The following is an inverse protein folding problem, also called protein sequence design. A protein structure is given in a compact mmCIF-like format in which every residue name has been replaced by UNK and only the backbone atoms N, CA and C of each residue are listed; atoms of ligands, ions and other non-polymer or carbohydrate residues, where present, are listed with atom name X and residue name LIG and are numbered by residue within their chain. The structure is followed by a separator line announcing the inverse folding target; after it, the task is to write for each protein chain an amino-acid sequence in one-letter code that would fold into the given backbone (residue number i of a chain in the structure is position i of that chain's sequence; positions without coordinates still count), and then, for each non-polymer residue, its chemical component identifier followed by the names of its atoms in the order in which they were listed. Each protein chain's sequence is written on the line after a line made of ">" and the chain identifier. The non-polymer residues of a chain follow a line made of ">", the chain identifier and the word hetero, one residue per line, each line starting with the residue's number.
data_IF_867671602585
#
_entry.id   IF_867671602585
#
_cell.length_a   1.000
_cell.length_b   1.000
_cell.length_c   1.000
_cell.angle_alpha   90.00
_cell.angle_beta   90.00
_cell.angle_gamma   90.00
#
_symmetry.space_group_name_H-M   'P 1'
#
loop_
_entity.id
_entity.type
_entity.pdbx_description
1 polymer ?
#
# COMPACT_ATOMS: atom_id res chain seq x y z
N UNK A 1 6.58 -9.92 -15.64
CA UNK A 1 6.24 -9.53 -14.58
C UNK A 1 6.24 -10.80 -13.46
N UNK A 2 5.77 -11.83 -13.48
CA UNK A 2 5.61 -13.32 -12.87
C UNK A 2 7.17 -13.61 -13.00
N UNK A 3 8.05 -13.43 -13.75
CA UNK A 3 9.08 -14.32 -13.89
C UNK A 3 9.95 -13.33 -13.06
N UNK A 4 9.95 -12.10 -13.37
CA UNK A 4 11.22 -11.38 -12.21
C UNK A 4 10.81 -11.61 -10.97
N UNK A 5 9.42 -11.81 -10.52
CA UNK A 5 9.02 -12.15 -9.16
C UNK A 5 9.14 -13.52 -8.57
N UNK A 6 9.15 -14.38 -9.13
CA UNK A 6 9.95 -15.81 -8.96
C UNK A 6 11.27 -15.43 -9.23
N UNK A 7 12.74 -14.66 -9.06
CA UNK A 7 13.45 -15.06 -9.29
C UNK A 7 13.87 -14.89 -7.35
N UNK A 8 14.57 -15.57 -7.29
CA UNK A 8 14.67 -16.55 -5.76
C UNK A 8 14.88 -15.02 -5.03
N UNK A 9 15.76 -14.06 -5.36
CA UNK A 9 15.98 -12.70 -4.66
C UNK A 9 14.76 -12.20 -4.10
N UNK A 10 14.02 -12.20 -5.50
CA UNK A 10 12.75 -11.12 -5.33
C UNK A 10 11.04 -11.49 -4.97
N UNK A 11 11.38 -13.15 -4.56
CA UNK A 11 10.32 -14.29 -3.98
C UNK A 11 11.03 -13.90 -2.52
N UNK A 12 11.50 -13.56 -1.64
CA UNK A 12 12.17 -13.07 -0.24
C UNK A 12 11.82 -11.74 -0.10
N UNK A 13 11.82 -11.19 -0.93
CA UNK A 13 11.17 -9.41 -0.68
C UNK A 13 9.90 -9.50 0.01
N UNK A 14 10.25 -8.68 0.96
CA UNK A 14 8.58 -7.92 1.48
C UNK A 14 8.20 -6.94 0.60
N UNK A 15 6.79 -6.23 0.99
CA UNK A 15 6.19 -5.49 0.09
C UNK A 15 5.33 -4.73 0.82
N UNK A 16 5.89 -3.71 1.44
CA UNK A 16 4.65 -2.49 2.24
C UNK A 16 4.08 -2.05 1.26
N UNK A 17 2.17 -2.31 1.10
CA UNK A 17 1.28 -1.45 0.70
C UNK A 17 0.88 -0.47 1.63
N UNK A 18 1.02 1.09 1.61
CA UNK A 18 0.50 2.15 2.08
C UNK A 18 -0.70 2.70 1.90
N UNK A 19 -2.03 2.97 2.30
CA UNK A 19 -2.73 3.26 1.83
C UNK A 19 -2.75 4.49 2.38
N UNK A 20 -3.06 5.98 1.47
CA UNK A 20 -3.05 6.76 2.35
C UNK A 20 -4.66 7.94 1.77
N UNK A 21 -5.21 8.93 2.29
CA UNK A 21 -6.32 9.48 1.98
C UNK A 21 -5.81 10.88 2.24
N UNK A 22 -6.47 12.10 1.72
CA UNK A 22 -6.53 12.99 1.91
C UNK A 22 -6.81 13.90 3.42
N UNK A 23 -7.46 14.79 3.47
CA UNK A 23 -7.97 15.31 5.27
C UNK A 23 -9.12 16.03 5.05
N UNK A 24 -10.05 15.63 3.95
CA UNK A 24 -11.36 15.45 3.87
C UNK A 24 -11.91 14.29 5.18
N UNK A 25 -12.85 14.43 5.50
CA UNK A 25 -13.65 14.21 6.43
C UNK A 25 -13.63 13.64 7.61
N UNK A 26 -13.79 12.17 8.05
CA UNK A 26 -13.88 12.01 9.48
C UNK A 26 -12.12 11.08 9.31
N UNK A 27 -11.28 11.12 10.31
CA UNK A 27 -9.66 10.67 10.69
C UNK A 27 -10.58 9.28 10.26
N UNK A 28 -11.57 8.91 11.78
CA UNK A 28 -11.66 7.15 11.31
C UNK A 28 -12.30 6.20 10.43
N UNK A 29 -12.61 6.94 9.62
CA UNK A 29 -13.62 7.21 8.14
C UNK A 29 -12.34 6.70 7.38
N UNK A 30 -11.28 7.97 7.23
CA UNK A 30 -10.36 7.67 6.44
C UNK A 30 -9.16 6.53 6.95
N UNK A 31 -8.80 6.68 7.77
CA UNK A 31 -8.36 5.36 8.44
C UNK A 31 -8.74 3.98 7.91
N UNK A 32 -10.19 3.63 7.88
CA UNK A 32 -10.63 2.66 7.16
C UNK A 32 -10.69 2.44 6.09
N UNK A 33 -10.99 3.54 5.03
CA UNK A 33 -10.62 3.86 3.80
C UNK A 33 -9.46 3.26 2.97
N UNK A 34 -8.42 4.13 3.53
CA UNK A 34 -7.10 3.97 3.60
C UNK A 34 -6.35 2.38 3.59
N UNK A 35 -7.10 1.95 4.42
CA UNK A 35 -6.88 0.23 4.39
C UNK A 35 -7.36 -0.52 3.82
N UNK A 36 -8.99 0.07 3.44
CA UNK A 36 -9.86 -0.90 2.39
C UNK A 36 -8.87 -0.57 1.05
N UNK A 37 -8.01 -0.01 0.82
CA UNK A 37 -7.91 0.66 -0.96
C UNK A 37 -6.25 -0.12 -0.53
N UNK A 38 -5.51 -0.26 0.52
CA UNK A 38 -4.64 -1.02 0.60
C UNK A 38 -4.75 -2.27 0.18
N UNK A 39 -5.80 -2.62 1.03
CA UNK A 39 -6.16 -4.41 1.04
C UNK A 39 -6.77 -4.39 -0.54
N UNK A 40 -7.25 -4.05 -1.07
CA UNK A 40 -7.65 -3.95 -2.63
C UNK A 40 -6.55 -4.38 -3.55
N UNK A 41 -5.68 -3.43 -3.52
CA UNK A 41 -4.51 -3.37 -3.87
C UNK A 41 -3.84 -4.65 -3.98
N UNK A 42 -3.65 -5.24 -2.22
CA UNK A 42 -2.88 -6.62 -2.36
C UNK A 42 -3.67 -7.74 -3.15
N UNK A 43 -5.38 -7.84 -2.84
CA UNK A 43 -5.73 -8.70 -3.48
C UNK A 43 -5.71 -8.81 -5.13
N UNK A 44 -5.53 -7.66 -6.20
CA UNK A 44 -4.97 -7.30 -7.03
C UNK A 44 -3.52 -8.10 -7.16
N UNK A 45 -2.78 -7.59 -6.73
CA UNK A 45 -1.18 -8.40 -6.82
C UNK A 45 -1.27 -9.77 -6.26
N UNK A 46 -2.03 -10.38 -5.63
CA UNK A 46 -2.13 -12.13 -5.62
C UNK A 46 -2.44 -12.89 -6.83
N UNK A 47 -3.62 -12.35 -7.15
CA UNK A 47 -4.55 -12.79 -8.06
C UNK A 47 -4.31 -12.46 -9.72
N UNK A 48 -4.17 -11.37 -9.99
CA UNK A 48 -2.90 -10.82 -11.19
C UNK A 48 -1.70 -11.06 -11.56
N UNK A 49 -1.21 -11.24 -10.42
CA UNK A 49 0.34 -11.01 -10.66
C UNK A 49 0.76 -12.25 -9.89
N UNK A 50 0.14 -12.93 -9.01
CA UNK A 50 0.38 -14.70 -8.32
C UNK A 50 1.06 -14.29 -7.23
N UNK A 51 1.92 -12.59 -6.88
CA UNK A 51 2.60 -12.69 -5.68
C UNK A 51 2.25 -13.38 -4.31
N UNK A 52 2.81 -14.16 -3.34
CA UNK A 52 2.19 -14.87 -2.33
C UNK A 52 2.35 -13.58 -1.42
N UNK A 53 0.47 -14.00 -0.71
CA UNK A 53 0.13 -13.12 0.27
C UNK A 53 1.52 -12.40 1.45
N UNK A 54 1.66 -13.77 1.75
CA UNK A 54 2.71 -13.51 2.91
C UNK A 54 3.62 -12.74 2.87
N UNK A 55 3.95 -12.56 1.73
CA UNK A 55 4.97 -11.21 1.13
C UNK A 55 4.51 -10.05 0.77
N UNK A 56 3.30 -9.90 1.13
CA UNK A 56 2.53 -8.45 1.35
C UNK A 56 2.03 -7.56 2.93
N UNK A 57 2.40 -6.73 3.14
CA UNK A 57 1.69 -6.31 4.31
C UNK A 57 1.34 -4.53 3.94
N UNK A 58 -0.24 -4.93 3.88
CA UNK A 58 -0.94 -3.88 3.86
C UNK A 58 -1.46 -3.03 4.84
N UNK A 59 -1.33 -1.47 4.77
CA UNK A 59 -1.67 -0.39 6.06
C UNK A 59 -2.34 0.55 5.38
N UNK A 60 -3.47 1.16 5.99
CA UNK A 60 -4.46 2.15 6.39
C UNK A 60 -3.68 3.44 7.10
N UNK A 61 -2.78 4.38 6.37
CA UNK A 61 -2.56 5.51 7.29
C UNK A 61 -3.79 6.95 7.33
N UNK A 62 -4.71 6.87 6.59
CA UNK A 62 -5.79 7.68 6.23
C UNK A 62 -4.74 9.04 6.07
N UNK A 63 -5.13 9.90 6.54
CA UNK A 63 -4.72 11.30 6.82
C UNK A 63 -3.58 11.58 7.63
N UNK A 64 -3.04 10.70 8.20
CA UNK A 64 -1.89 10.79 9.41
C UNK A 64 -0.47 11.30 8.67
N UNK A 65 0.16 10.90 7.47
CA UNK A 65 1.18 10.69 6.57
C UNK A 65 0.80 11.98 5.51
N UNK A 66 0.38 12.63 5.38
CA UNK A 66 0.12 13.70 4.06
C UNK A 66 0.92 13.65 3.20
N UNK A 67 1.33 13.70 2.21
CA UNK A 67 2.39 13.81 0.79
C UNK A 67 2.82 15.67 0.60
N UNK A 68 1.40 16.12 0.63
CA UNK A 68 1.50 17.60 0.53
C UNK A 68 0.71 18.28 1.86
N UNK A 69 1.25 18.57 2.41
CA UNK A 69 0.95 19.17 3.86
C UNK A 69 0.66 20.19 3.87
N UNK A 70 0.72 21.20 2.70
CA UNK A 70 0.53 22.72 2.34
C UNK A 70 -0.92 22.82 2.32
N UNK A 71 -1.29 21.81 1.37
CA UNK A 71 -2.89 21.69 0.96
C UNK A 71 -3.13 19.77 0.89
N UNK A 72 -3.62 20.10 2.64
CA UNK A 72 -4.43 18.44 3.47
C UNK A 72 -5.02 18.21 2.64
N UNK A 73 -5.88 18.67 2.00
CA UNK A 73 -7.25 18.02 1.25
C UNK A 73 -7.03 17.85 -0.29
N UNK A 74 -5.86 17.56 -0.94
CA UNK A 74 -5.22 17.81 -2.00
C UNK A 74 -5.06 16.16 -2.41
N UNK A 75 -5.68 16.21 -3.70
CA UNK A 75 -5.59 14.79 -3.86
C UNK A 75 -4.69 13.86 -4.44
N UNK A 76 -3.46 14.50 -3.82
CA UNK A 76 -1.49 14.43 -4.25
C UNK A 76 -1.85 13.25 -2.90
N UNK A 77 -2.51 13.51 -1.48
CA UNK A 77 -2.93 12.84 -0.32
C UNK A 77 -3.25 11.41 -1.02
N UNK A 78 -4.13 11.32 -1.63
CA UNK A 78 -5.02 9.72 -1.94
C UNK A 78 -4.23 8.95 -2.44
N UNK A 79 -3.43 8.37 -2.48
CA UNK A 79 -2.53 7.30 -2.93
C UNK A 79 -2.65 6.00 -1.75
N UNK A 80 -2.01 4.95 -2.84
CA UNK A 80 -1.25 3.78 -2.46
C UNK A 80 0.41 3.41 -2.32
N UNK A 81 0.85 3.86 -1.60
CA UNK A 81 2.34 3.31 -1.63
C UNK A 81 2.84 1.83 -1.94
N UNK A 82 3.89 1.61 -2.73
CA UNK A 82 4.45 0.24 -2.96
C UNK A 82 5.81 0.61 -2.35
N UNK A 83 6.24 -0.12 -1.02
CA UNK A 83 7.78 -0.14 -1.01
C UNK A 83 7.86 -1.36 -0.66
N UNK A 84 9.16 -1.39 -1.41
CA UNK A 84 9.92 -2.68 -0.94
C UNK A 84 11.08 -2.56 -0.06
N UNK A 85 10.60 -3.17 0.87
CA UNK A 85 11.97 -2.85 2.21
C UNK A 85 12.74 -4.37 2.44
N UNK A 86 12.89 -4.85 1.10
CA UNK A 86 14.18 -5.87 1.10
C UNK A 86 13.39 -7.89 1.26
N UNK A 87 14.63 -8.52 1.75
CA UNK A 87 14.21 -9.77 1.74
C UNK A 87 13.75 -9.82 2.98
N UNK A 88 12.63 -10.74 3.42
CA UNK A 88 12.68 -11.18 4.71
C UNK A 88 13.51 -12.40 5.13
N UNK A 89 13.45 -11.66 6.66
CA UNK A 89 14.17 -12.36 7.71
C UNK A 89 14.68 -13.77 7.61
#
# INVERSE_FOLDING_TARGET
>A
MGAALQHERLLKAQILLNGHTDAKGDDDYNLTLSQKRADEVMSRLVQDFGIAPERLIAIGFGERRLKDTDDPESATNRRVEVVNIGPLP
#
